data_IF_632939916838
#
_entry.id   IF_632939916838
#
_cell.length_a   1.000
_cell.length_b   1.000
_cell.length_c   1.000
_cell.angle_alpha   90.00
_cell.angle_beta   90.00
_cell.angle_gamma   90.00
#
_symmetry.space_group_name_H-M   'P 1'
#
loop_
_entity.id
_entity.type
_entity.pdbx_description
1 polymer ?
#
# COMPACT_ATOMS: atom_id res chain seq x y z
N UNK A 1 -5.72 22.35 1.20
CA UNK A 1 -6.08 22.68 -0.46
C UNK A 1 -4.99 23.31 -1.60
N UNK A 2 -4.15 24.59 -0.59
CA UNK A 2 -2.88 25.01 -1.44
C UNK A 2 -2.00 23.31 -1.13
N UNK A 3 -1.63 22.92 -0.13
CA UNK A 3 -0.86 21.47 -0.12
C UNK A 3 -0.87 20.27 -0.91
N UNK A 4 -2.36 20.00 -0.66
CA UNK A 4 -2.81 18.48 -0.99
C UNK A 4 -2.35 18.75 -2.81
N UNK A 5 -2.49 19.16 -3.39
CA UNK A 5 -1.73 19.50 -5.07
C UNK A 5 -0.41 19.55 -5.20
N UNK A 6 0.38 19.67 -3.98
CA UNK A 6 1.78 19.37 -3.92
C UNK A 6 2.23 18.20 -3.79
N UNK A 7 1.97 17.40 -3.22
CA UNK A 7 2.20 16.24 -2.78
C UNK A 7 1.18 15.45 -4.12
N UNK A 8 0.45 15.67 -4.67
CA UNK A 8 -0.22 15.15 -5.69
C UNK A 8 0.35 15.45 -6.70
N UNK A 9 1.52 16.16 -7.54
CA UNK A 9 2.14 16.87 -8.34
C UNK A 9 3.58 16.23 -8.11
N UNK A 10 4.10 16.49 -6.66
CA UNK A 10 5.23 15.56 -6.47
C UNK A 10 5.51 13.94 -7.15
N UNK A 11 4.80 12.84 -6.44
CA UNK A 11 4.48 11.88 -6.18
C UNK A 11 4.37 11.46 -7.68
N UNK A 12 3.52 11.75 -8.20
CA UNK A 12 3.98 10.91 -9.66
C UNK A 12 5.54 11.23 -10.33
N UNK A 13 5.54 12.69 -10.06
CA UNK A 13 7.00 13.32 -11.04
C UNK A 13 8.15 12.36 -10.57
N UNK A 14 7.72 11.85 -9.01
CA UNK A 14 8.99 11.01 -8.54
C UNK A 14 9.19 9.44 -9.23
N UNK A 15 7.70 8.87 -9.31
CA UNK A 15 7.24 7.91 -10.02
C UNK A 15 8.25 7.70 -12.03
N UNK A 16 7.69 8.99 -12.08
CA UNK A 16 7.61 9.20 -13.57
C UNK A 16 9.36 9.24 -13.94
N UNK A 17 9.88 9.97 -12.86
CA UNK A 17 11.25 9.99 -13.08
C UNK A 17 12.22 9.10 -12.95
N UNK A 18 11.84 8.12 -12.27
CA UNK A 18 12.45 6.59 -12.13
C UNK A 18 13.34 6.92 -10.90
N UNK A 19 12.41 6.75 -9.40
CA UNK A 19 13.25 7.43 -8.11
C UNK A 19 14.52 8.59 -7.94
N UNK A 20 13.77 9.87 -8.60
CA UNK A 20 14.99 10.99 -9.08
C UNK A 20 15.59 11.24 -7.50
N UNK A 21 16.33 12.16 -7.09
CA UNK A 21 16.64 11.96 -5.25
C UNK A 21 16.60 13.28 -5.30
N UNK A 22 16.28 14.61 -6.43
CA UNK A 22 16.08 15.52 -5.98
C UNK A 22 14.33 15.34 -5.81
N UNK A 23 14.13 14.81 -6.45
CA UNK A 23 12.26 14.84 -6.28
C UNK A 23 12.25 14.38 -5.17
N UNK A 24 12.89 13.04 -4.80
CA UNK A 24 12.51 12.36 -3.33
C UNK A 24 13.11 13.20 -2.29
N UNK A 25 13.80 14.05 -1.99
CA UNK A 25 14.46 15.72 -1.60
C UNK A 25 13.10 16.27 -1.32
N UNK A 26 12.05 16.56 -2.37
CA UNK A 26 11.03 17.45 -2.51
C UNK A 26 10.28 16.46 -1.26
N UNK A 27 10.11 15.39 -1.76
CA UNK A 27 8.87 14.86 -1.14
C UNK A 27 8.66 14.30 0.48
N UNK A 28 10.12 14.34 0.99
CA UNK A 28 10.60 14.08 2.50
C UNK A 28 10.73 15.50 2.71
N UNK A 29 10.34 16.63 2.33
CA UNK A 29 9.91 18.06 2.97
C UNK A 29 8.48 18.17 3.26
N UNK A 30 7.57 17.64 1.94
CA UNK A 30 6.04 17.66 1.95
C UNK A 30 5.16 16.70 2.74
N UNK A 31 5.95 15.33 2.86
CA UNK A 31 5.12 14.40 3.33
C UNK A 31 5.03 14.94 5.15
N UNK A 32 5.73 15.40 6.45
CA UNK A 32 5.74 15.84 6.93
C UNK A 32 4.25 16.76 7.26
N UNK A 33 3.47 17.62 6.30
CA UNK A 33 2.95 18.78 5.99
C UNK A 33 1.65 17.66 6.14
N UNK A 34 1.58 16.46 6.08
CA UNK A 34 0.46 15.82 6.05
C UNK A 34 0.36 14.49 7.29
N UNK A 35 1.25 14.57 8.21
CA UNK A 35 1.70 13.42 9.05
C UNK A 35 1.55 12.50 8.52
N UNK A 36 2.57 12.67 8.04
CA UNK A 36 3.60 11.24 7.05
C UNK A 36 5.00 11.70 7.22
N UNK A 37 5.51 11.78 8.56
CA UNK A 37 6.83 12.29 9.09
C UNK A 37 7.59 10.88 9.11
N UNK A 38 6.66 10.07 9.43
CA UNK A 38 7.55 8.16 9.34
C UNK A 38 8.03 7.98 8.07
N UNK A 39 7.24 8.02 7.28
CA UNK A 39 7.29 7.78 5.15
C UNK A 39 8.41 9.08 5.13
N UNK A 40 8.29 10.30 4.91
CA UNK A 40 9.32 11.37 5.27
C UNK A 40 10.61 10.65 5.25
N UNK A 41 10.80 10.34 6.79
CA UNK A 41 12.32 9.86 7.47
C UNK A 41 12.75 8.42 6.47
N UNK A 42 11.75 7.53 6.50
CA UNK A 42 12.21 6.63 5.18
C UNK A 42 12.53 6.86 4.16
N UNK A 43 12.18 7.60 3.39
CA UNK A 43 12.31 7.86 2.39
C UNK A 43 13.66 8.79 2.23
N UNK A 44 14.23 9.70 3.37
CA UNK A 44 15.33 9.89 3.33
C UNK A 44 16.52 9.15 3.76
N UNK A 45 16.26 8.21 4.72
CA UNK A 45 16.97 6.97 4.71
C UNK A 45 17.03 6.11 3.75
N UNK A 46 16.43 5.92 2.75
CA UNK A 46 16.64 5.53 1.38
C UNK A 46 17.62 6.23 0.27
N UNK A 47 17.54 7.46 1.01
CA UNK A 47 18.12 8.74 -0.23
C UNK A 47 19.27 8.76 -0.08
N UNK A 48 20.00 8.30 1.29
CA UNK A 48 20.85 8.47 2.23
C UNK A 48 21.90 7.21 1.52
N UNK A 49 21.44 6.09 2.25
CA UNK A 49 22.04 4.77 2.20
C UNK A 49 21.88 3.48 0.61
N UNK A 50 20.65 4.08 0.03
CA UNK A 50 20.29 3.00 -1.12
C UNK A 50 19.09 1.97 0.00
N UNK A 51 19.66 0.89 -1.02
CA UNK A 51 18.66 -0.49 -0.33
C UNK A 51 19.33 -0.99 0.48
N UNK A 52 20.53 -0.75 1.09
CA UNK A 52 21.16 -1.35 1.93
C UNK A 52 20.54 -1.08 3.79
N UNK A 53 19.88 0.31 3.31
CA UNK A 53 19.23 1.45 4.60
C UNK A 53 18.61 0.23 5.69
N UNK A 54 18.92 0.00 6.72
CA UNK A 54 18.45 -0.32 7.97
C UNK A 54 18.40 0.42 8.92
N UNK A 55 17.02 1.13 9.17
CA UNK A 55 16.29 1.81 10.07
C UNK A 55 15.71 1.18 11.48
N UNK A 56 15.17 2.12 12.22
CA UNK A 56 14.71 1.91 13.79
C UNK A 56 13.12 2.66 13.93
N UNK A 57 12.42 2.21 14.23
CA UNK A 57 10.86 2.68 14.24
C UNK A 57 11.05 3.02 15.65
N UNK A 58 11.40 3.77 15.96
CA UNK A 58 11.73 4.57 17.77
C UNK A 58 10.01 4.67 18.69
N UNK A 59 8.88 5.12 17.90
CA UNK A 59 8.01 5.21 18.61
C UNK A 59 6.49 4.34 17.95
N UNK A 60 5.68 4.08 18.97
CA UNK A 60 4.61 3.73 18.14
C UNK A 60 4.62 2.08 18.17
N UNK A 61 3.42 1.65 17.76
CA UNK A 61 3.37 0.40 17.81
C UNK A 61 3.59 -0.55 17.11
N UNK A 62 4.94 0.03 15.89
CA UNK A 62 5.63 -0.72 15.28
C UNK A 62 7.14 -0.74 15.90
N UNK A 63 7.53 -0.32 17.20
CA UNK A 63 8.97 -0.29 17.84
C UNK A 63 9.54 -1.35 17.87
N UNK A 64 10.56 -1.44 17.85
CA UNK A 64 11.65 -2.66 17.95
C UNK A 64 11.26 -3.60 17.24
N UNK A 65 10.71 -3.77 16.32
CA UNK A 65 10.91 -4.18 15.02
C UNK A 65 11.93 -4.07 13.99
N UNK A 66 12.99 -4.92 13.46
CA UNK A 66 13.92 -4.76 12.23
C UNK A 66 12.83 -4.05 11.10
N UNK A 67 13.81 -3.03 10.35
CA UNK A 67 13.22 -2.18 9.66
C UNK A 67 13.92 -2.36 8.44
N UNK A 68 13.44 -2.34 7.43
CA UNK A 68 14.23 -2.71 5.84
C UNK A 68 13.76 -1.12 5.18
N UNK A 69 14.52 -0.85 4.46
CA UNK A 69 14.24 0.52 3.81
C UNK A 69 14.46 0.39 1.95
N UNK A 70 13.56 0.22 1.09
CA UNK A 70 14.11 -0.14 0.12
C UNK A 70 12.94 -0.61 -1.54
N UNK A 71 12.86 -0.45 -2.27
CA UNK A 71 12.27 -0.86 -3.71
C UNK A 71 11.61 -2.51 -3.39
N UNK A 72 12.74 -3.58 -3.13
CA UNK A 72 12.29 -4.46 -2.67
C UNK A 72 12.30 -5.06 -1.87
N UNK A 73 11.53 -6.02 -1.22
CA UNK A 73 11.29 -6.99 -0.34
C UNK A 73 12.78 -7.61 0.39
N UNK A 74 13.04 -7.54 1.82
CA UNK A 74 14.36 -8.17 2.19
C UNK A 74 14.11 -9.77 1.68
N UNK A 75 15.02 -10.49 1.53
CA UNK A 75 15.15 -11.52 1.19
C UNK A 75 15.79 -12.15 2.70
N UNK A 76 16.38 -11.35 3.66
CA UNK A 76 16.49 -12.33 4.88
C UNK A 76 15.83 -12.14 6.00
N UNK A 77 14.48 -11.46 5.93
CA UNK A 77 12.97 -11.31 6.86
C UNK A 77 12.47 -12.00 7.73
N UNK A 78 12.18 -12.28 8.60
CA UNK A 78 11.07 -12.86 9.38
C UNK A 78 9.78 -12.39 9.74
N UNK A 79 8.66 -12.95 10.16
CA UNK A 79 7.56 -13.04 10.47
C UNK A 79 7.45 -11.84 11.39
N UNK A 80 6.69 -10.58 11.29
CA UNK A 80 7.08 -9.13 12.06
C UNK A 80 8.17 -8.26 11.75
N UNK A 81 8.68 -8.41 10.86
CA UNK A 81 9.87 -7.47 10.51
C UNK A 81 8.91 -6.93 9.65
N UNK A 82 9.66 -5.32 9.27
CA UNK A 82 9.25 -4.20 8.14
C UNK A 82 9.60 -3.77 6.94
N UNK A 83 9.36 -3.58 6.31
CA UNK A 83 10.04 -2.98 4.97
C UNK A 83 9.10 -2.20 4.50
N UNK A 84 9.82 -0.53 4.25
CA UNK A 84 9.31 0.74 4.00
C UNK A 84 9.45 0.42 1.97
N UNK A 85 8.38 0.36 1.66
CA UNK A 85 8.53 0.24 0.10
C UNK A 85 8.76 1.66 -0.58
N UNK A 86 9.52 1.74 -0.70
CA UNK A 86 9.94 3.58 -1.19
C UNK A 86 9.43 3.88 -2.95
N UNK A 87 8.92 3.08 -3.54
CA UNK A 87 8.00 3.27 -4.57
C UNK A 87 6.60 3.78 -3.99
N UNK A 88 5.96 2.65 -3.73
CA UNK A 88 4.39 3.14 -3.16
C UNK A 88 4.64 4.03 -2.12
N UNK A 89 5.76 4.27 -1.53
CA UNK A 89 5.97 5.16 0.03
C UNK A 89 4.97 4.67 1.03
N UNK A 90 5.00 3.15 1.10
CA UNK A 90 4.15 2.24 2.28
C UNK A 90 4.69 1.30 2.97
N UNK A 91 4.56 1.28 4.38
CA UNK A 91 5.09 0.90 5.28
C UNK A 91 3.92 -0.61 5.49
N UNK A 92 5.31 -1.76 5.09
CA UNK A 92 4.73 -3.34 4.92
C UNK A 92 4.86 -4.19 6.22
N UNK A 93 4.72 -4.86 6.48
CA UNK A 93 4.89 -6.02 7.68
C UNK A 93 5.05 -7.32 7.01
N UNK A 94 5.83 -8.14 7.45
CA UNK A 94 6.17 -9.39 6.92
C UNK A 94 4.90 -10.32 7.81
N UNK A 95 3.99 -10.90 7.58
CA UNK A 95 2.76 -11.82 8.24
C UNK A 95 3.52 -13.30 7.75
N UNK A 96 3.43 -14.17 8.91
CA UNK A 96 3.33 -15.62 8.83
C UNK A 96 2.56 -16.06 7.60
N UNK A 97 3.04 -16.95 7.18
CA UNK A 97 1.13 -17.78 6.33
C UNK A 97 0.89 -18.83 7.15
N UNK A 98 -0.34 -18.67 7.16
CA UNK A 98 -1.06 -19.59 8.50
C UNK A 98 -1.23 -21.30 7.50
N UNK A 99 -0.45 -22.13 7.70
CA UNK A 99 -0.58 -23.37 7.50
C UNK A 99 -1.71 -23.99 8.07
N UNK A 100 -2.61 -23.83 7.46
CA UNK A 100 -3.87 -25.24 7.52
C UNK A 100 -3.52 -25.99 7.66
N UNK A 101 -3.13 -27.38 8.34
CA UNK A 101 -2.50 -28.46 8.53
C UNK A 101 -3.43 -29.26 7.43
N UNK A 102 -4.42 -28.94 7.42
CA UNK A 102 -5.82 -29.95 5.99
C UNK A 102 -5.37 -29.38 4.69
N UNK A 103 -5.03 -28.32 4.53
CA UNK A 103 -4.53 -27.60 2.83
C UNK A 103 -3.08 -27.96 2.62
N UNK A 104 -2.44 -28.59 3.36
CA UNK A 104 -0.85 -28.65 3.14
C UNK A 104 -0.60 -29.66 1.91
N UNK A 105 -1.25 -29.54 0.70
CA UNK A 105 -0.87 -30.29 -0.41
C UNK A 105 0.63 -30.09 -0.50
N UNK A 106 1.92 -31.16 -0.36
CA UNK A 106 3.07 -31.86 -0.86
C UNK A 106 3.59 -30.46 -1.04
N UNK A 107 3.34 -29.89 -2.22
CA UNK A 107 4.07 -29.01 -3.70
C UNK A 107 3.54 -27.29 -3.22
N UNK A 108 2.60 -27.30 -2.45
CA UNK A 108 2.29 -26.13 -1.69
C UNK A 108 3.22 -25.44 -0.61
N UNK A 109 4.41 -24.84 -1.24
CA UNK A 109 4.68 -23.70 -0.68
C UNK A 109 4.57 -22.44 -0.69
N UNK A 110 3.19 -22.44 0.28
CA UNK A 110 2.61 -20.87 0.21
C UNK A 110 3.81 -19.82 1.31
N UNK A 111 4.30 -18.56 0.89
CA UNK A 111 5.13 -17.73 1.32
C UNK A 111 5.17 -16.94 2.08
N UNK A 112 5.15 -16.84 3.42
CA UNK A 112 4.79 -15.65 3.65
C UNK A 112 4.70 -14.24 2.96
N UNK A 113 3.73 -13.56 3.58
CA UNK A 113 3.55 -12.62 2.64
C UNK A 113 3.49 -10.82 3.46
N UNK A 114 3.95 -9.89 2.87
CA UNK A 114 3.87 -8.73 3.05
C UNK A 114 2.85 -8.22 2.96
N UNK A 115 2.14 -7.32 3.90
CA UNK A 115 0.81 -6.92 3.69
C UNK A 115 1.23 -4.95 4.25
N UNK A 116 0.71 -4.31 3.56
CA UNK A 116 0.59 -3.21 3.91
C UNK A 116 -0.14 -2.45 5.39
N UNK A 117 0.80 -1.93 6.28
CA UNK A 117 0.56 -1.31 7.16
C UNK A 117 -0.63 -0.23 7.85
N UNK A 118 -0.99 0.01 6.06
CA UNK A 118 -2.24 0.91 5.95
C UNK A 118 -2.94 0.68 5.23
N UNK A 119 -4.22 1.14 4.81
CA UNK A 119 -4.89 1.05 3.30
C UNK A 119 -4.30 1.92 2.53
N UNK A 120 -4.76 2.11 1.41
CA UNK A 120 -3.94 3.25 0.21
C UNK A 120 -4.46 4.56 0.96
N UNK A 121 -4.27 5.47 0.62
CA UNK A 121 -4.20 6.83 0.41
C UNK A 121 -4.78 7.47 -1.05
N UNK A 122 -5.64 8.13 -0.96
CA UNK A 122 -6.09 8.69 -2.39
C UNK A 122 -5.33 9.58 -3.07
N UNK A 123 -4.33 10.03 -2.73
CA UNK A 123 -3.42 10.83 -3.46
C UNK A 123 -2.07 9.76 -4.25
N UNK A 124 -2.14 8.09 -2.99
CA UNK A 124 -1.34 7.37 -3.98
C UNK A 124 -1.78 6.78 -5.35
N UNK A 125 -3.21 6.37 -4.97
CA UNK A 125 -4.00 6.04 -6.08
C UNK A 125 -4.86 6.84 -7.57
N UNK A 126 -5.09 8.13 -7.21
CA UNK A 126 -4.82 9.34 -8.09
C UNK A 126 -3.75 9.82 -8.66
N UNK A 127 -2.16 9.21 -7.95
CA UNK A 127 -1.18 8.78 -9.39
C UNK A 127 -0.67 8.01 -9.83
N UNK A 128 -1.83 6.61 -9.34
CA UNK A 128 -2.08 5.59 -10.28
C UNK A 128 -2.80 6.08 -11.59
N UNK A 129 -3.62 7.01 -11.15
CA UNK A 129 -4.86 6.76 -12.24
C UNK A 129 -4.32 8.47 -13.43
N UNK A 130 -3.24 8.89 -12.78
CA UNK A 130 -2.76 9.89 -13.95
C UNK A 130 -1.67 9.49 -14.59
N UNK A 131 -0.92 7.86 -14.09
CA UNK A 131 0.31 7.53 -14.91
C UNK A 131 0.37 6.61 -15.32
N UNK A 132 -1.01 5.58 -14.92
CA UNK A 132 -1.74 4.32 -16.24
C UNK A 132 -1.76 4.80 -17.34
N UNK A 133 -1.43 3.35 -18.11
CA UNK A 133 -1.39 3.68 -19.56
C UNK A 133 -2.62 3.04 -19.97
N UNK A 134 -3.76 3.27 -20.40
CA UNK A 134 -5.35 2.21 -20.36
C UNK A 134 -5.09 1.98 -21.93
N UNK A 135 -4.62 0.70 -22.10
CA UNK A 135 -4.17 -0.18 -23.22
C UNK A 135 -5.45 -0.28 -24.50
N UNK A 136 -5.72 -0.62 -25.22
CA UNK A 136 -6.79 -1.01 -26.36
C UNK A 136 -7.81 -2.16 -25.30
N UNK A 137 -8.79 -2.27 -25.18
CA UNK A 137 -9.69 -3.77 -24.70
C UNK A 137 -9.31 -4.82 -25.66
N UNK A 138 -9.12 -5.80 -25.27
CA UNK A 138 -8.77 -6.99 -26.47
C UNK A 138 -10.12 -7.66 -26.05
N UNK A 139 -11.06 -7.79 -25.21
CA UNK A 139 -12.27 -8.42 -24.76
C UNK A 139 -13.25 -7.06 -24.53
N UNK A 140 -14.21 -6.98 -25.34
CA UNK A 140 -15.29 -6.09 -24.87
C UNK A 140 -16.37 -6.60 -23.78
N UNK A 141 -15.64 -6.49 -22.55
CA UNK A 141 -16.58 -6.71 -21.33
C UNK A 141 -16.91 -5.36 -21.38
N UNK A 142 -18.11 -5.27 -21.16
CA UNK A 142 -19.24 -3.75 -20.57
C UNK A 142 -18.26 -3.50 -18.97
N UNK A 143 -17.54 -2.85 -18.85
CA UNK A 143 -17.29 -2.19 -17.84
C UNK A 143 -18.27 -0.87 -17.72
N UNK A 144 -17.94 -0.68 -16.13
CA UNK A 144 -19.23 0.55 -15.57
C UNK A 144 -18.50 1.67 -16.48
N UNK A 145 -19.24 2.68 -16.78
CA UNK A 145 -18.82 3.79 -17.37
C UNK A 145 -18.01 4.82 -16.87
N UNK A 146 -17.88 4.54 -15.64
CA UNK A 146 -16.98 5.22 -14.67
C UNK A 146 -15.81 4.35 -14.06
N UNK A 147 -15.25 3.50 -14.67
CA UNK A 147 -14.36 3.00 -14.25
C UNK A 147 -13.05 3.50 -14.95
N UNK A 148 -12.03 3.40 -13.36
CA UNK A 148 -10.60 4.35 -13.91
C UNK A 148 -10.66 5.70 -14.34
N UNK A 149 -12.01 6.13 -13.95
CA UNK A 149 -11.99 7.86 -13.94
C UNK A 149 -11.55 8.87 -12.82
N UNK A 150 -10.45 9.52 -13.29
CA UNK A 150 -9.90 10.49 -11.62
C UNK A 150 -11.28 10.91 -10.74
N UNK A 151 -12.36 11.53 -11.90
CA UNK A 151 -13.16 12.80 -11.30
C UNK A 151 -14.22 11.47 -9.84
N UNK A 152 -13.95 10.32 -10.13
CA UNK A 152 -14.80 9.78 -8.91
C UNK A 152 -14.16 9.86 -7.72
N UNK A 153 -12.62 10.17 -7.78
CA UNK A 153 -12.02 10.46 -6.71
C UNK A 153 -12.13 11.35 -6.16
N UNK A 154 -12.58 12.95 -6.85
CA UNK A 154 -12.21 14.32 -6.62
C UNK A 154 -12.47 15.02 -5.36
N UNK A 155 -13.75 14.34 -4.74
CA UNK A 155 -14.34 14.36 -3.52
C UNK A 155 -13.74 14.16 -2.09
N UNK A 156 -12.87 13.07 -2.58
CA UNK A 156 -11.89 12.48 -1.29
C UNK A 156 -10.39 13.25 -0.72
N UNK A 157 -10.40 13.59 0.26
CA UNK A 157 -9.37 14.15 0.68
C UNK A 157 -8.15 13.21 0.51
N UNK A 158 -6.98 14.04 -0.26
CA UNK A 158 -5.66 13.09 -0.33
C UNK A 158 -4.76 12.80 0.56
N UNK A 159 -5.09 12.58 1.80
CA UNK A 159 -4.85 12.05 3.07
C UNK A 159 -5.84 10.85 3.83
N UNK A 160 -6.81 11.23 3.07
CA UNK A 160 -7.99 9.61 3.18
C UNK A 160 -7.41 8.58 2.61
N UNK A 161 -8.20 7.56 3.33
CA UNK A 161 -7.93 6.47 2.55
C UNK A 161 -8.90 6.18 1.57
N UNK A 162 -8.45 5.73 0.36
CA UNK A 162 -9.05 5.30 -0.75
C UNK A 162 -11.00 4.90 -0.44
N UNK A 163 -11.37 4.91 -0.66
CA UNK A 163 -12.67 4.11 -0.64
C UNK A 163 -13.38 3.91 -1.86
N UNK A 164 -14.47 3.40 -1.82
CA UNK A 164 -15.26 3.08 -3.35
C UNK A 164 -14.49 2.12 -4.60
N UNK A 165 -13.92 1.77 -4.02
CA UNK A 165 -13.29 1.05 -5.41
C UNK A 165 -13.71 0.00 -5.88
N UNK A 166 -14.03 -0.66 -7.47
CA UNK A 166 -14.12 -1.41 -8.23
C UNK A 166 -13.21 -2.33 -7.34
N UNK A 167 -13.68 -3.68 -7.41
CA UNK A 167 -12.40 -4.80 -7.02
C UNK A 167 -11.54 -5.15 -8.65
N UNK A 168 -11.78 -4.84 -9.54
CA UNK A 168 -10.45 -4.76 -10.87
C UNK A 168 -9.68 -3.36 -11.03
N UNK A 169 -10.58 -2.59 -9.99
CA UNK A 169 -9.08 -1.08 -9.89
C UNK A 169 -8.41 -1.55 -8.97
N UNK A 170 -8.88 -1.97 -7.92
CA UNK A 170 -8.07 -2.13 -6.81
C UNK A 170 -6.59 -3.23 -7.09
N UNK A 171 -6.94 -4.42 -7.86
CA UNK A 171 -6.16 -5.58 -8.98
C UNK A 171 -5.14 -4.48 -9.74
N UNK A 172 -5.75 -3.70 -10.02
CA UNK A 172 -5.04 -2.90 -11.61
C UNK A 172 -3.69 -2.00 -10.09
N UNK A 173 -4.03 -1.25 -9.90
CA UNK A 173 -3.62 -0.42 -8.99
C UNK A 173 -2.34 -1.28 -8.10
N UNK A 174 -2.67 -2.32 -7.70
CA UNK A 174 -1.30 -3.44 -6.64
C UNK A 174 -0.79 -3.69 -8.11
N UNK A 175 -1.13 -4.39 -9.23
CA UNK A 175 -0.44 -4.98 -10.23
C UNK A 175 0.56 -4.10 -10.65
N UNK A 176 0.18 -2.89 -11.07
CA UNK A 176 0.86 -1.65 -11.39
C UNK A 176 2.29 -0.77 -10.96
N UNK A 177 2.23 -1.24 -9.22
CA UNK A 177 3.14 -1.52 -8.32
C UNK A 177 4.23 -2.97 -8.45
N UNK A 178 3.74 -3.43 -9.35
CA UNK A 178 4.05 -5.07 -9.12
C UNK A 178 3.83 -5.95 -7.89
N UNK A 179 2.57 -5.53 -6.72
CA UNK A 179 2.32 -6.28 -6.29
C UNK A 179 0.90 -7.44 -6.09
N UNK A 180 0.73 -7.94 -5.29
CA UNK A 180 -0.48 -8.70 -5.30
C UNK A 180 -1.90 -8.34 -4.31
N UNK A 181 -3.22 -8.22 -4.62
CA UNK A 181 -4.26 -7.88 -3.78
C UNK A 181 -4.10 -9.00 -2.58
N UNK A 182 -4.16 -8.13 -1.53
CA UNK A 182 -4.11 -8.63 0.00
C UNK A 182 -5.70 -9.69 0.15
N UNK A 183 -6.10 -10.48 0.03
CA UNK A 183 -7.37 -11.05 0.64
C UNK A 183 -7.72 -11.37 1.74
N UNK A 184 -8.96 -12.34 1.95
CA UNK A 184 -9.54 -12.77 3.04
C UNK A 184 -8.26 -13.48 3.72
N UNK A 185 -7.39 -14.37 3.16
CA UNK A 185 -6.60 -15.28 3.65
C UNK A 185 -5.62 -14.63 4.66
N UNK A 186 -4.93 -13.35 3.71
CA UNK A 186 -3.85 -12.97 4.34
C UNK A 186 -4.35 -12.00 5.67
N UNK A 187 -5.53 -10.95 5.40
CA UNK A 187 -5.83 -10.69 6.67
C UNK A 187 -6.18 -10.97 7.68
N UNK A 188 -6.94 -12.29 7.48
CA UNK A 188 -7.16 -13.37 9.01
C UNK A 188 -5.89 -13.71 9.41
N UNK A 189 -4.44 -14.04 8.30
CA UNK A 189 -3.12 -14.23 9.10
C UNK A 189 -2.67 -13.10 9.46
N UNK A 190 -2.48 -11.96 9.31
CA UNK A 190 -2.41 -10.80 9.80
C UNK A 190 -2.85 -10.85 11.25
N UNK A 191 -4.51 -10.75 11.22
CA UNK A 191 -4.68 -10.70 12.65
C UNK A 191 -5.15 -11.80 13.47
N UNK A 192 -4.76 -12.95 12.94
CA UNK A 192 -3.95 -13.99 14.44
C UNK A 192 -2.38 -13.67 14.88
N UNK A 193 -1.78 -13.25 13.98
CA UNK A 193 -0.15 -12.67 14.30
C UNK A 193 -0.37 -11.15 14.62
N UNK A 194 -0.98 -10.54 14.82
CA UNK A 194 -0.74 -8.64 15.04
C UNK A 194 -1.39 -8.80 16.22
N UNK A 195 -1.09 -8.08 17.05
CA UNK A 195 -2.01 -7.46 18.18
C UNK A 195 -3.08 -6.36 17.28
N UNK A 196 -3.85 -6.01 18.53
CA UNK A 196 -5.26 -6.08 17.84
C UNK A 196 -5.06 -4.07 17.32
N UNK A 197 -4.62 -3.36 18.13
CA UNK A 197 -3.76 -2.37 17.80
C UNK A 197 -2.76 -1.69 16.46
N UNK A 198 -2.09 -3.11 16.45
CA UNK A 198 -1.68 -3.02 15.03
C UNK A 198 -2.32 -3.36 13.73
N UNK A 199 -3.32 -4.72 14.30
CA UNK A 199 -4.14 -5.15 12.88
C UNK A 199 -5.18 -3.67 12.62
N UNK A 200 -6.07 -3.28 13.92
CA UNK A 200 -6.69 -2.08 13.31
C UNK A 200 -5.53 -0.77 12.48
N UNK A 201 -4.16 -0.32 12.43
CA UNK A 201 -4.05 0.07 11.44
C UNK A 201 -3.86 -0.42 10.11
N UNK A 202 -4.10 -1.87 9.61
CA UNK A 202 -3.65 -2.29 8.72
C UNK A 202 -5.26 -2.72 8.30
N UNK A 203 -6.08 -2.86 9.03
CA UNK A 203 -7.88 -2.58 8.27
C UNK A 203 -8.62 -1.67 9.24
N UNK A 204 -8.75 -0.72 8.92
CA UNK A 204 -9.58 0.61 10.21
C UNK A 204 -11.06 0.05 10.13
N UNK A 205 -11.22 -0.43 11.37
CA UNK A 205 -12.90 -0.69 11.57
C UNK A 205 -14.22 0.02 11.10
N UNK A 206 -13.68 1.13 10.35
CA UNK A 206 -15.40 1.58 9.22
C UNK A 206 -14.71 1.09 7.98
N UNK A 207 -13.82 -0.14 7.48
CA UNK A 207 -13.53 -0.61 6.33
C UNK A 207 -14.17 -1.85 6.28
N UNK A 208 -14.48 -1.72 5.30
CA UNK A 208 -15.00 -3.19 4.64
C UNK A 208 -14.36 -3.46 3.18
N UNK A 209 -14.07 -5.03 3.14
CA UNK A 209 -13.70 -5.53 2.23
C UNK A 209 -14.58 -6.47 1.36
N UNK A 210 -14.67 -6.17 -0.18
CA UNK A 210 -15.83 -6.55 -1.47
C UNK A 210 -15.39 -8.09 -1.01
N UNK A 211 -14.51 -9.06 -0.93
CA UNK A 211 -14.55 -10.57 -1.01
C UNK A 211 -15.37 -10.94 0.63
N UNK A 212 -15.77 -10.52 1.91
CA UNK A 212 -16.50 -10.58 2.85
C UNK A 212 -17.92 -10.08 2.69
N UNK A 213 -18.55 -10.25 1.30
CA UNK A 213 -19.76 -9.97 1.48
C UNK A 213 -20.82 -10.86 1.31
N UNK A 214 -22.07 -10.84 2.28
CA UNK A 214 -23.05 -10.63 2.78
C UNK A 214 -24.31 -9.87 2.28
N UNK A 215 -23.84 -8.44 1.96
CA UNK A 215 -25.19 -7.44 1.82
C UNK A 215 -24.22 -6.64 0.86
N UNK A 216 -25.44 -5.99 -0.19
CA UNK A 216 -24.88 -5.07 -1.02
C UNK A 216 -25.47 -3.73 -0.85
N UNK A 217 -24.84 -2.93 -0.19
CA UNK A 217 -25.30 -1.27 0.71
C UNK A 217 -24.26 -0.86 1.42
N UNK A 218 -23.13 -0.65 1.14
CA UNK A 218 -21.70 -0.47 1.83
C UNK A 218 -20.42 0.46 1.30
N UNK A 219 -19.83 1.03 1.35
CA UNK A 219 -18.29 1.96 1.21
C UNK A 219 -17.06 0.71 1.29
N UNK A 220 -16.38 0.53 0.23
CA UNK A 220 -15.57 -0.52 -0.03
C UNK A 220 -14.00 0.55 -0.16
N UNK A 221 -13.04 -0.47 0.62
CA UNK A 221 -11.64 -0.59 0.28
C UNK A 221 -10.73 -1.78 0.21
N UNK A 222 -9.43 -1.47 0.03
CA UNK A 222 -8.74 -3.08 -0.53
C UNK A 222 -7.29 -2.70 0.38
N UNK A 223 -6.54 -3.02 0.96
CA UNK A 223 -5.10 -3.27 1.18
C UNK A 223 -4.42 -3.61 0.33
N UNK A 224 -3.64 -3.04 -0.58
CA UNK A 224 -2.76 -3.20 -1.42
C UNK A 224 -1.07 -3.19 -0.87
#
# INVERSE_FOLDING_TARGET
>A
MKNDRLLEQTFPKYLDSNLDPEIGKQLCSILPNFGLEKEARSLQLYLEYGSDAVGKIEEGIWSDRRYFVGPYPPVNSRPGDLWFDVIELTLMVLIPHQSDPEMLEPNNNVLPAWISTHPVYVWQFRAFLNLVKIGSKIIQIDSPSDYLLPHRFDSQKATDFVTNLYHDEAIAYATWFGKGMGGQFELQGARDFLFPEAFSQVLPAKMRLWDAMESPVSEFVRIA
#
